data_IF_774592260849
#
_entry.id   IF_774592260849
#
_cell.length_a   1.000
_cell.length_b   1.000
_cell.length_c   1.000
_cell.angle_alpha   90.00
_cell.angle_beta   90.00
_cell.angle_gamma   90.00
#
_symmetry.space_group_name_H-M   'P 1'
#
loop_
_entity.id
_entity.type
_entity.pdbx_description
1 polymer ?
#
# COMPACT_ATOMS: atom_id res chain seq x y z
N UNK A 1 -18.85 -15.79 1.78
CA UNK A 1 -18.11 -14.95 0.80
C UNK A 1 -17.36 -13.44 1.12
N UNK A 2 -17.19 -12.43 0.57
CA UNK A 2 -16.68 -11.53 1.49
C UNK A 2 -17.58 -10.25 1.35
N UNK A 3 -18.60 -10.70 0.36
CA UNK A 3 -20.31 -9.94 1.25
C UNK A 3 -20.81 -10.36 2.25
N UNK A 4 -20.70 -11.67 2.54
CA UNK A 4 -21.23 -12.39 3.91
C UNK A 4 -20.58 -12.08 5.12
N UNK A 5 -19.49 -11.49 4.85
CA UNK A 5 -18.42 -11.19 6.00
C UNK A 5 -18.62 -9.47 5.99
N UNK A 6 -18.97 -8.89 5.20
CA UNK A 6 -19.52 -7.50 5.18
C UNK A 6 -20.87 -7.27 5.63
N UNK A 7 -21.50 -7.59 5.10
CA UNK A 7 -23.37 -8.21 5.98
C UNK A 7 -23.30 -7.88 7.68
N UNK A 8 -22.47 -9.11 7.75
CA UNK A 8 -22.18 -9.53 9.08
C UNK A 8 -21.55 -8.53 10.09
N UNK A 9 -20.47 -7.44 9.47
CA UNK A 9 -19.92 -6.86 10.14
C UNK A 9 -20.66 -5.24 10.49
N UNK A 10 -21.23 -5.14 9.16
CA UNK A 10 -22.36 -3.89 9.12
C UNK A 10 -23.46 -4.15 10.37
N UNK A 11 -23.78 -5.84 10.44
CA UNK A 11 -24.75 -6.27 11.41
C UNK A 11 -24.34 -6.00 12.76
N UNK A 12 -23.03 -6.18 13.35
CA UNK A 12 -22.56 -6.02 14.57
C UNK A 12 -22.16 -5.03 15.17
N UNK A 13 -21.72 -4.07 13.84
CA UNK A 13 -20.94 -2.84 14.26
C UNK A 13 -22.10 -1.95 14.20
N UNK A 14 -23.21 -1.88 13.38
CA UNK A 14 -24.23 -0.64 13.16
C UNK A 14 -23.44 -0.01 11.97
N UNK A 15 -21.85 0.33 11.32
CA UNK A 15 -21.22 0.48 10.52
C UNK A 15 -22.30 0.64 9.45
N UNK A 16 -22.55 1.74 8.06
CA UNK A 16 -23.23 1.49 7.00
C UNK A 16 -22.04 1.21 5.82
N UNK A 17 -20.82 2.34 5.48
CA UNK A 17 -19.94 2.01 4.76
C UNK A 17 -18.67 1.47 5.03
N UNK A 18 -18.64 -0.27 5.27
CA UNK A 18 -17.35 -0.69 5.36
C UNK A 18 -16.60 -1.02 3.96
N UNK A 19 -16.14 0.10 3.38
CA UNK A 19 -15.65 -0.02 2.48
C UNK A 19 -15.03 0.99 1.25
N UNK A 20 -13.37 0.72 0.99
CA UNK A 20 -13.08 1.78 0.18
C UNK A 20 -12.19 1.29 -1.43
N UNK A 21 -11.68 2.22 -2.23
CA UNK A 21 -11.56 2.20 -3.39
C UNK A 21 -10.22 1.56 -3.15
N UNK A 22 -9.30 0.85 -3.78
CA UNK A 22 -8.03 0.75 -4.31
C UNK A 22 -8.15 0.56 -5.87
N UNK A 23 -7.07 1.36 -6.57
CA UNK A 23 -7.06 1.58 -8.25
C UNK A 23 -5.86 0.62 -8.35
N UNK A 24 -5.91 -0.05 -9.55
CA UNK A 24 -4.80 -1.02 -9.36
C UNK A 24 -4.43 -0.42 -11.10
N UNK A 25 -2.67 -0.75 -11.31
CA UNK A 25 -2.28 -0.17 -12.06
C UNK A 25 -1.90 -1.46 -13.28
N UNK A 26 -2.01 -1.47 -14.53
CA UNK A 26 -1.59 -2.42 -15.75
C UNK A 26 -0.36 -3.24 -15.59
N UNK A 27 -0.05 -3.92 -16.07
CA UNK A 27 1.06 -5.14 -16.56
C UNK A 27 1.11 -5.32 -18.04
N UNK A 28 1.74 -4.78 -18.62
CA UNK A 28 2.29 -5.32 -19.64
C UNK A 28 3.25 -6.26 -19.79
N UNK A 29 3.08 -6.51 -21.45
CA UNK A 29 4.13 -7.86 -21.73
C UNK A 29 5.13 -7.15 -21.82
N UNK A 30 6.29 -7.78 -21.64
CA UNK A 30 7.46 -7.31 -22.24
C UNK A 30 7.87 -7.14 -23.40
N UNK A 31 7.42 -8.57 -23.97
CA UNK A 31 7.63 -8.52 -25.67
C UNK A 31 6.63 -7.49 -26.57
N UNK A 32 6.12 -6.70 -26.25
CA UNK A 32 5.26 -5.93 -26.67
C UNK A 32 5.95 -4.63 -26.41
N UNK A 33 6.90 -4.05 -25.68
CA UNK A 33 7.39 -2.52 -25.48
C UNK A 33 8.27 -2.76 -26.43
N UNK A 34 8.37 -1.37 -27.14
CA UNK A 34 9.46 -0.72 -27.87
C UNK A 34 11.03 -0.19 -26.99
N UNK A 35 11.95 -1.28 -26.77
CA UNK A 35 12.73 -1.42 -26.21
C UNK A 35 13.96 0.43 -26.41
N UNK A 36 13.72 0.18 -28.14
CA UNK A 36 14.37 1.67 -28.52
C UNK A 36 13.84 2.64 -28.17
N UNK A 37 12.83 2.94 -27.28
CA UNK A 37 11.58 4.62 -26.66
C UNK A 37 12.28 4.47 -25.06
N UNK A 38 13.07 3.40 -25.15
CA UNK A 38 12.88 3.07 -23.20
C UNK A 38 14.65 2.84 -23.22
N UNK A 39 14.44 3.17 -21.73
CA UNK A 39 16.28 2.38 -21.36
C UNK A 39 16.58 2.26 -19.64
N UNK A 40 16.65 1.06 -19.33
CA UNK A 40 16.96 0.69 -18.35
C UNK A 40 17.78 1.84 -16.83
N UNK A 41 17.15 1.79 -16.11
CA UNK A 41 17.81 2.51 -15.08
C UNK A 41 17.14 2.89 -13.74
N UNK A 42 18.40 2.72 -12.68
CA UNK A 42 17.68 3.42 -11.47
C UNK A 42 17.84 4.95 -10.93
N UNK A 43 16.83 5.41 -10.65
CA UNK A 43 17.01 7.06 -9.96
C UNK A 43 18.24 7.33 -8.78
N UNK A 44 19.59 7.94 -9.54
CA UNK A 44 20.32 8.31 -8.93
C UNK A 44 21.77 7.36 -8.86
N UNK A 45 21.52 6.52 -10.34
CA UNK A 45 22.46 4.91 -10.14
C UNK A 45 22.39 4.22 -8.98
N UNK A 46 21.84 4.56 -7.99
CA UNK A 46 21.98 3.71 -6.82
C UNK A 46 20.52 2.69 -6.99
N UNK A 47 20.66 1.63 -6.07
CA UNK A 47 20.12 0.60 -6.43
C UNK A 47 20.90 -0.75 -6.32
N UNK A 48 20.10 -1.78 -5.61
CA UNK A 48 20.57 -3.29 -5.54
C UNK A 48 19.70 -4.55 -6.28
N UNK A 49 18.43 -3.41 -6.69
CA UNK A 49 17.02 -4.25 -6.75
C UNK A 49 17.17 -4.10 -8.60
N UNK A 50 16.39 -5.07 -9.06
CA UNK A 50 16.34 -4.95 -10.95
C UNK A 50 16.28 -3.77 -11.09
N UNK A 51 16.82 -3.45 -12.34
CA UNK A 51 16.20 -1.67 -13.01
C UNK A 51 15.06 -1.60 -13.27
N UNK A 52 14.55 -0.97 -12.94
CA UNK A 52 13.45 0.21 -14.16
C UNK A 52 13.62 0.12 -15.34
N UNK A 53 12.47 -0.30 -16.20
CA UNK A 53 12.58 0.18 -17.71
C UNK A 53 11.92 1.07 -17.40
N UNK A 54 12.43 2.43 -17.96
CA UNK A 54 12.24 3.73 -17.82
C UNK A 54 11.86 4.25 -19.29
N UNK A 55 9.98 4.51 -19.34
CA UNK A 55 9.77 5.31 -20.88
C UNK A 55 9.85 6.67 -20.84
N UNK A 56 10.47 7.64 -21.45
CA UNK A 56 10.51 8.80 -21.40
C UNK A 56 9.73 9.75 -21.97
N UNK A 57 9.40 11.04 -21.59
CA UNK A 57 8.53 11.70 -22.95
C UNK A 57 8.44 12.80 -22.89
N UNK A 58 9.05 13.51 -23.69
CA UNK A 58 9.41 14.72 -24.07
C UNK A 58 8.01 15.88 -23.66
N UNK A 59 8.21 17.27 -23.45
CA UNK A 59 6.71 18.04 -23.14
C UNK A 59 5.56 17.86 -24.14
N UNK A 60 6.19 17.98 -25.16
CA UNK A 60 5.09 18.05 -26.35
C UNK A 60 3.78 16.51 -26.14
N UNK A 61 5.18 15.27 -25.95
CA UNK A 61 3.97 13.92 -25.76
C UNK A 61 3.42 13.88 -24.59
N UNK A 62 4.29 14.13 -23.20
CA UNK A 62 3.33 14.42 -22.24
C UNK A 62 2.15 15.56 -21.90
N UNK A 63 2.08 16.91 -22.86
CA UNK A 63 1.45 17.46 -22.28
C UNK A 63 -0.31 16.58 -23.53
N UNK A 64 0.38 16.26 -24.84
CA UNK A 64 -0.77 15.44 -25.55
C UNK A 64 -1.62 14.53 -24.52
N UNK A 65 -0.57 13.60 -23.88
CA UNK A 65 -1.71 12.60 -22.86
C UNK A 65 -2.00 12.74 -22.11
N UNK A 66 -1.72 13.71 -21.24
CA UNK A 66 -2.63 14.77 -20.17
C UNK A 66 -3.61 15.08 -20.80
N UNK A 67 -4.09 15.66 -22.39
CA UNK A 67 -4.93 16.18 -22.46
C UNK A 67 -6.01 15.12 -22.47
N UNK A 68 -5.22 14.02 -23.15
CA UNK A 68 -6.13 12.97 -23.56
C UNK A 68 -6.67 12.26 -22.33
N UNK A 69 -5.76 12.05 -21.51
CA UNK A 69 -5.99 11.49 -20.33
C UNK A 69 -7.17 11.97 -19.62
N UNK A 70 -7.24 13.31 -19.35
CA UNK A 70 -8.40 14.24 -18.51
C UNK A 70 -9.55 14.12 -19.61
N UNK A 71 -9.66 13.77 -21.00
CA UNK A 71 -10.88 13.14 -22.01
C UNK A 71 -11.42 11.93 -21.50
N UNK A 72 -10.34 11.13 -21.00
CA UNK A 72 -11.00 9.88 -20.96
C UNK A 72 -12.00 9.13 -20.20
N UNK A 73 -13.38 8.48 -21.15
CA UNK A 73 -14.37 7.79 -20.27
C UNK A 73 -13.38 7.32 -19.12
N UNK A 74 -14.19 6.76 -18.01
CA UNK A 74 -13.94 6.04 -16.73
C UNK A 74 -15.12 5.23 -16.66
N UNK A 75 -14.75 3.94 -15.55
CA UNK A 75 -15.69 3.36 -15.17
C UNK A 75 -16.79 4.37 -14.01
N UNK A 76 -17.91 4.52 -14.20
CA UNK A 76 -18.61 5.00 -13.55
C UNK A 76 -18.70 4.24 -12.10
N UNK A 77 -18.60 4.80 -10.62
CA UNK A 77 -18.97 4.66 -9.07
C UNK A 77 -19.90 3.76 -9.39
N UNK A 78 -20.44 2.26 -8.80
CA UNK A 78 -21.69 1.51 -8.54
C UNK A 78 -22.89 2.63 -8.23
N UNK A 79 -23.82 2.68 -8.50
CA UNK A 79 -25.00 3.22 -7.88
C UNK A 79 -25.25 3.50 -6.53
N UNK A 80 -25.12 4.86 -5.71
CA UNK A 80 -25.43 4.82 -3.88
C UNK A 80 -23.98 4.95 -3.56
N UNK A 81 -22.90 4.64 -4.13
CA UNK A 81 -21.32 4.85 -3.17
C UNK A 81 -20.92 5.83 -3.72
N UNK A 82 -20.39 6.80 -1.97
CA UNK A 82 -19.22 7.98 -2.81
C UNK A 82 -17.24 7.24 -2.97
N UNK A 83 -17.37 8.03 -3.58
CA UNK A 83 -15.92 7.88 -4.15
C UNK A 83 -14.70 7.75 -3.10
N UNK A 84 -14.48 6.90 -2.54
CA UNK A 84 -13.25 7.65 -1.15
C UNK A 84 -12.46 6.87 -1.91
N UNK A 85 -11.12 7.77 -2.27
CA UNK A 85 -10.10 7.23 -2.80
C UNK A 85 -8.54 6.95 -1.66
N UNK A 86 -8.20 5.91 -1.62
CA UNK A 86 -7.08 5.74 -0.63
C UNK A 86 -6.21 6.85 -1.16
N UNK A 87 -5.36 7.69 -0.77
CA UNK A 87 -4.38 8.65 -0.76
C UNK A 87 -3.11 7.73 -1.47
N UNK A 88 -2.50 6.87 -0.78
CA UNK A 88 -1.55 6.30 -2.03
C UNK A 88 -1.72 5.67 -3.13
N UNK A 89 -3.23 5.43 -3.80
CA UNK A 89 -3.47 4.68 -4.96
C UNK A 89 -4.35 5.20 -5.22
N UNK A 90 -4.07 6.78 -5.26
CA UNK A 90 -5.41 7.48 -6.64
C UNK A 90 -5.16 7.13 -7.90
N UNK A 91 -6.06 7.14 -8.55
CA UNK A 91 -6.32 7.30 -9.89
C UNK A 91 -5.34 8.40 -10.49
N UNK A 92 -4.70 7.80 -11.77
CA UNK A 92 -3.91 8.73 -12.60
C UNK A 92 -4.68 9.71 -13.24
N UNK A 93 -6.14 9.42 -13.41
CA UNK A 93 -6.82 11.01 -14.24
C UNK A 93 -7.47 11.87 -13.06
N UNK A 94 -7.16 11.22 -11.47
CA UNK A 94 -7.92 11.86 -10.81
C UNK A 94 -6.64 12.74 -10.27
N UNK A 95 -5.43 11.94 -10.45
CA UNK A 95 -3.74 13.16 -9.61
C UNK A 95 -3.50 14.41 -11.12
N UNK A 96 -3.86 13.74 -12.30
CA UNK A 96 -4.06 14.58 -13.67
C UNK A 96 -4.67 16.03 -13.49
N UNK A 97 -6.15 15.76 -12.81
CA UNK A 97 -7.41 16.35 -12.87
C UNK A 97 -6.83 17.93 -11.39
N UNK A 98 -6.04 17.20 -11.05
CA UNK A 98 -5.47 18.58 -9.98
C UNK A 98 -4.42 19.66 -10.42
N UNK A 99 -4.10 19.08 -11.93
CA UNK A 99 -2.92 20.16 -12.45
C UNK A 99 -2.24 19.27 -13.38
N UNK A 100 -2.06 20.26 -14.46
CA UNK A 100 -1.18 19.61 -15.35
C UNK A 100 0.46 19.57 -15.34
N UNK A 101 0.76 19.40 -14.18
CA UNK A 101 2.00 19.06 -13.82
C UNK A 101 2.33 18.40 -12.42
N UNK A 102 0.90 17.89 -12.38
CA UNK A 102 0.55 17.16 -11.15
C UNK A 102 1.44 15.79 -11.12
N UNK A 103 1.21 14.86 -12.48
CA UNK A 103 2.04 13.93 -12.79
C UNK A 103 3.16 13.78 -12.70
N UNK A 104 4.48 15.27 -12.98
CA UNK A 104 5.17 15.23 -12.93
C UNK A 104 6.23 15.20 -11.49
N UNK A 105 5.06 15.59 -10.56
CA UNK A 105 5.92 15.60 -8.89
C UNK A 105 5.71 14.23 -8.79
N UNK A 106 4.55 13.47 -9.37
CA UNK A 106 4.11 12.09 -8.67
C UNK A 106 4.65 11.27 -9.47
N UNK A 107 3.55 10.17 -10.72
CA UNK A 107 4.40 8.64 -11.17
C UNK A 107 5.13 9.10 -12.22
N UNK A 108 5.18 10.63 -13.25
CA UNK A 108 5.98 10.73 -13.91
C UNK A 108 6.87 11.79 -13.75
N UNK A 109 7.27 11.38 -12.20
CA UNK A 109 8.42 12.38 -12.09
C UNK A 109 9.85 11.72 -12.75
N UNK A 110 10.73 13.23 -13.08
CA UNK A 110 11.54 12.57 -14.03
C UNK A 110 13.24 12.55 -12.97
N UNK A 111 13.34 13.11 -11.91
CA UNK A 111 14.12 13.34 -11.12
C UNK A 111 15.27 12.57 -10.71
N UNK A 112 16.45 12.29 -10.66
CA UNK A 112 17.46 11.53 -10.69
C UNK A 112 17.41 10.14 -11.64
N UNK A 113 16.76 11.19 -12.68
CA UNK A 113 17.22 10.13 -14.03
C UNK A 113 17.74 10.97 -15.38
N UNK A 114 18.59 10.70 -15.97
CA UNK A 114 19.28 11.04 -17.08
C UNK A 114 18.85 9.91 -18.51
N UNK A 115 18.75 10.07 -19.44
CA UNK A 115 18.24 9.39 -20.80
C UNK A 115 19.78 9.25 -21.16
N UNK A 116 20.15 8.07 -21.22
CA UNK A 116 21.28 7.64 -21.75
C UNK A 116 21.31 8.54 -23.78
N UNK A 117 20.73 8.06 -24.33
CA UNK A 117 20.23 8.44 -25.71
C UNK A 117 20.76 10.18 -26.02
N UNK A 118 20.00 10.94 -25.02
CA UNK A 118 19.95 12.71 -25.23
C UNK A 118 21.19 13.27 -23.64
N UNK A 119 21.56 12.29 -23.09
CA UNK A 119 22.38 12.60 -21.64
C UNK A 119 21.84 13.88 -20.84
N UNK A 120 20.50 13.77 -20.81
CA UNK A 120 19.20 14.63 -20.13
C UNK A 120 18.21 14.16 -19.64
N UNK A 121 18.38 15.10 -18.86
CA UNK A 121 16.86 14.71 -17.78
C UNK A 121 15.56 14.82 -19.02
N UNK A 122 14.56 13.98 -19.18
CA UNK A 122 13.76 13.74 -19.60
C UNK A 122 12.62 14.79 -19.20
N UNK A 123 11.43 14.85 -19.97
CA UNK A 123 10.74 16.03 -19.14
C UNK A 123 9.52 15.26 -18.57
N UNK A 124 8.99 14.26 -18.91
CA UNK A 124 8.34 13.22 -17.95
C UNK A 124 8.95 11.61 -18.49
N UNK A 125 8.76 10.83 -17.44
CA UNK A 125 9.05 9.32 -17.20
C UNK A 125 7.92 8.51 -16.55
N UNK A 126 8.07 7.32 -17.29
CA UNK A 126 6.96 6.44 -16.23
C UNK A 126 7.94 5.33 -16.66
N UNK A 127 7.68 4.95 -15.15
CA UNK A 127 8.87 3.83 -14.67
C UNK A 127 8.22 2.70 -15.02
N UNK A 128 8.56 1.31 -15.48
CA UNK A 128 7.75 -0.13 -15.38
C UNK A 128 9.24 -0.75 -14.12
N UNK A 129 8.45 -1.47 -13.51
CA UNK A 129 8.88 -2.24 -12.59
C UNK A 129 8.56 -4.03 -12.83
N UNK A 130 9.47 -4.22 -12.86
CA UNK A 130 9.66 -5.99 -13.38
C UNK A 130 8.94 -6.67 -12.13
N UNK A 131 7.76 -7.21 -12.91
CA UNK A 131 7.00 -7.84 -11.75
C UNK A 131 7.03 -9.47 -11.76
N UNK A 132 7.86 -10.45 -12.67
CA UNK A 132 8.83 -11.42 -12.21
C UNK A 132 10.52 -11.29 -12.73
N UNK A 133 10.98 -12.48 -12.14
CA UNK A 133 12.24 -12.91 -12.25
C UNK A 133 13.11 -12.97 -13.52
N UNK A 134 11.65 -13.56 -14.39
CA UNK A 134 12.32 -13.97 -15.50
C UNK A 134 12.15 -12.47 -17.06
N UNK A 135 11.63 -11.32 -15.72
CA UNK A 135 11.51 -10.10 -16.88
C UNK A 135 10.24 -10.00 -17.89
N UNK A 136 9.58 -11.20 -18.01
CA UNK A 136 8.44 -11.40 -19.12
C UNK A 136 7.45 -10.52 -19.13
N UNK A 137 7.13 -9.52 -17.81
CA UNK A 137 5.72 -9.05 -17.24
C UNK A 137 6.36 -7.69 -16.43
N UNK A 138 6.04 -6.11 -16.67
CA UNK A 138 6.57 -5.29 -16.27
C UNK A 138 4.74 -3.97 -15.85
N UNK A 139 5.26 -4.14 -14.38
CA UNK A 139 3.77 -2.96 -13.80
C UNK A 139 4.11 -1.13 -14.34
N UNK A 140 2.96 -0.84 -14.17
CA UNK A 140 3.35 0.90 -14.91
C UNK A 140 3.14 1.02 -13.57
N UNK A 141 4.54 1.88 -12.77
CA UNK A 141 4.64 2.21 -11.67
C UNK A 141 3.63 3.54 -11.84
N UNK A 142 2.61 3.83 -10.28
CA UNK A 142 1.90 5.03 -10.17
C UNK A 142 0.86 5.10 -10.99
N UNK A 143 0.68 4.19 -11.98
CA UNK A 143 -0.41 4.27 -13.05
C UNK A 143 -1.85 3.44 -12.91
N UNK A 144 -2.43 3.27 -11.43
CA UNK A 144 -3.83 3.30 -11.11
C UNK A 144 -4.69 3.65 -11.72
N UNK A 145 -5.62 3.42 -12.23
CA UNK A 145 -6.86 4.19 -13.17
C UNK A 145 -7.99 2.85 -12.69
N UNK A 146 -8.82 4.07 -12.97
CA UNK A 146 -10.67 3.90 -13.48
C UNK A 146 -11.10 4.35 -15.12
N UNK A 147 -9.88 4.37 -15.79
CA UNK A 147 -10.11 3.72 -17.02
C UNK A 147 -10.57 3.01 -17.90
N UNK A 148 -11.85 3.36 -19.12
CA UNK A 148 -12.47 1.67 -19.25
C UNK A 148 -11.27 0.96 -19.69
N UNK A 149 -11.31 -0.11 -20.10
CA UNK A 149 -10.17 -0.81 -20.58
C UNK A 149 -10.04 -0.14 -22.13
N UNK A 150 -10.76 -0.01 -23.09
CA UNK A 150 -10.51 0.60 -24.30
C UNK A 150 -9.44 1.99 -24.01
N UNK A 151 -10.15 3.12 -23.20
CA UNK A 151 -9.12 4.21 -22.88
C UNK A 151 -8.08 3.80 -22.29
N UNK A 152 -7.77 2.80 -21.38
CA UNK A 152 -6.05 2.71 -21.02
C UNK A 152 -5.76 2.23 -22.44
N UNK A 153 -6.15 1.04 -23.13
CA UNK A 153 -5.59 0.56 -24.51
C UNK A 153 -4.63 2.01 -25.50
N UNK A 154 -5.53 3.08 -25.85
CA UNK A 154 -5.81 3.46 -26.15
C UNK A 154 -4.80 5.01 -26.14
N UNK A 155 -4.79 5.36 -25.11
CA UNK A 155 -4.18 6.46 -23.77
C UNK A 155 -3.04 6.43 -23.68
N UNK A 156 -2.35 4.63 -23.18
CA UNK A 156 -0.96 4.23 -23.01
C UNK A 156 0.21 4.18 -23.94
N UNK A 157 -1.00 3.71 -24.87
CA UNK A 157 -0.15 3.69 -26.53
C UNK A 157 0.53 5.51 -27.06
N UNK A 158 0.04 6.50 -26.22
CA UNK A 158 0.50 7.83 -26.95
C UNK A 158 2.14 7.77 -26.16
N UNK A 159 2.34 7.03 -25.06
CA UNK A 159 3.60 6.98 -24.64
C UNK A 159 4.91 5.94 -25.45
N UNK A 160 5.56 6.60 -26.33
CA UNK A 160 6.41 6.08 -27.02
C UNK A 160 6.80 5.05 -27.07
N UNK A 161 7.40 4.26 -25.91
CA UNK A 161 7.70 2.75 -25.46
C UNK A 161 6.50 1.95 -25.69
N UNK A 162 5.16 2.28 -25.29
CA UNK A 162 4.21 1.75 -25.23
C UNK A 162 3.55 1.43 -26.55
N UNK A 163 3.90 2.07 -27.89
CA UNK A 163 3.11 2.34 -29.05
C UNK A 163 2.66 1.18 -29.19
N UNK A 164 2.76 -0.01 -28.88
CA UNK A 164 2.93 -1.17 -29.63
C UNK A 164 2.32 -2.58 -28.36
N UNK A 165 2.16 -1.58 -26.90
CA UNK A 165 1.92 -2.31 -26.22
C UNK A 165 0.72 -3.50 -25.80
N UNK A 166 1.22 -4.71 -25.45
CA UNK A 166 0.07 -5.76 -25.24
C UNK A 166 0.23 -5.86 -23.57
N UNK A 167 -1.01 -6.14 -23.09
CA UNK A 167 -1.28 -5.98 -21.52
C UNK A 167 -2.01 -7.10 -21.17
N UNK A 168 -0.82 -8.41 -20.16
CA UNK A 168 -1.59 -9.29 -19.59
C UNK A 168 -2.67 -8.61 -17.98
N UNK A 169 -2.76 -7.82 -17.96
CA UNK A 169 -3.44 -6.67 -16.96
C UNK A 169 -3.97 -6.00 -17.33
N UNK A 170 -4.93 -5.52 -17.68
CA UNK A 170 -5.75 -3.81 -16.94
C UNK A 170 -5.43 -3.29 -15.90
N UNK A 171 -5.49 -1.93 -16.06
CA UNK A 171 -5.92 -1.31 -14.55
C UNK A 171 -6.94 -1.57 -14.40
N UNK A 172 -7.86 -1.20 -13.03
CA UNK A 172 -9.37 -1.63 -12.44
C UNK A 172 -9.45 -0.89 -10.77
N UNK A 173 -10.28 -0.63 -10.84
CA UNK A 173 -10.77 -0.05 -9.35
C UNK A 173 -11.11 -1.67 -8.62
N UNK A 174 -10.62 -1.77 -7.60
CA UNK A 174 -10.92 -2.78 -6.71
C UNK A 174 -11.50 -2.87 -5.38
N UNK A 175 -12.65 -3.04 -5.25
CA UNK A 175 -13.64 -2.36 -3.94
C UNK A 175 -13.12 -3.45 -2.56
N UNK A 176 -12.33 -2.37 -1.46
CA UNK A 176 -11.74 -2.98 -0.75
C UNK A 176 -12.91 -3.28 0.77
N UNK A 177 -13.23 -3.99 1.71
CA UNK A 177 -13.77 -4.14 3.07
C UNK A 177 -13.13 -3.50 3.68
N UNK A 178 -13.18 -2.81 4.83
CA UNK A 178 -12.63 -2.17 5.61
C UNK A 178 -13.39 -1.91 6.84
N UNK A 179 -13.64 -1.55 7.83
CA UNK A 179 -14.13 -1.16 9.08
C UNK A 179 -13.60 0.41 9.61
N UNK A 180 -14.77 0.86 10.09
CA UNK A 180 -14.13 2.08 10.68
C UNK A 180 -13.45 1.98 11.98
N UNK A 181 -12.40 1.37 12.21
CA UNK A 181 -11.72 0.49 13.02
C UNK A 181 -11.70 1.64 14.59
N UNK A 182 -11.25 3.22 14.63
CA UNK A 182 -11.41 3.85 15.87
C UNK A 182 -12.97 3.80 16.45
N UNK A 183 -14.33 3.66 15.66
CA UNK A 183 -15.47 3.28 15.96
C UNK A 183 -15.74 2.31 16.67
N UNK A 184 -15.34 0.64 16.16
CA UNK A 184 -15.49 -0.59 16.16
C UNK A 184 -14.93 -1.28 17.21
N UNK A 185 -13.64 -0.64 17.03
CA UNK A 185 -12.57 -1.46 18.04
C UNK A 185 -12.22 -0.92 19.51
N UNK A 186 -12.18 -2.10 20.39
CA UNK A 186 -11.23 -1.64 21.55
C UNK A 186 -9.71 -1.63 21.59
N UNK A 187 -9.24 -0.89 22.49
CA UNK A 187 -7.68 -1.02 22.92
C UNK A 187 -6.87 -2.37 22.46
N UNK A 188 -7.71 -3.30 22.59
CA UNK A 188 -7.32 -4.61 22.43
C UNK A 188 -7.87 -5.35 21.13
N UNK A 189 -8.38 -4.14 20.00
CA UNK A 189 -8.47 -5.00 19.14
C UNK A 189 -9.68 -5.88 18.69
N UNK A 190 -10.57 -6.08 19.92
CA UNK A 190 -11.75 -6.61 19.65
C UNK A 190 -12.85 -5.80 19.21
N UNK A 191 -13.92 -5.97 18.45
CA UNK A 191 -15.15 -5.52 18.55
C UNK A 191 -15.22 -5.23 19.93
N UNK A 192 -15.98 -3.23 19.89
CA UNK A 192 -16.20 -3.35 21.36
C UNK A 192 -17.87 -4.06 21.24
N UNK A 193 -18.34 -4.02 20.07
CA UNK A 193 -20.06 -4.91 20.20
C UNK A 193 -19.73 -6.55 20.79
N UNK A 194 -19.03 -6.89 20.02
CA UNK A 194 -18.87 -8.85 20.24
C UNK A 194 -17.22 -8.96 20.33
N UNK A 195 -16.76 -8.64 22.23
CA UNK A 195 -15.75 -8.93 22.53
C UNK A 195 -15.04 -9.75 22.26
N UNK A 196 -15.71 -11.10 22.01
CA UNK A 196 -14.85 -12.52 21.25
C UNK A 196 -14.60 -12.37 19.96
N UNK A 197 -14.71 -11.71 19.19
CA UNK A 197 -14.53 -11.41 17.73
C UNK A 197 -12.83 -10.18 17.23
N UNK A 198 -11.91 -10.45 16.71
CA UNK A 198 -11.31 -9.85 16.61
C UNK A 198 -11.03 -9.10 15.32
N UNK A 199 -10.84 -7.61 14.98
CA UNK A 199 -10.15 -7.52 13.33
C UNK A 199 -8.63 -7.62 13.21
N UNK A 200 -7.80 -7.69 12.18
CA UNK A 200 -7.08 -7.35 12.32
C UNK A 200 -6.33 -7.58 10.26
N UNK A 201 -5.56 -6.98 10.13
CA UNK A 201 -4.76 -6.97 8.73
C UNK A 201 -5.66 -6.20 7.49
N UNK A 202 -5.86 -5.81 6.86
CA UNK A 202 -6.86 -4.55 5.72
C UNK A 202 -7.57 -4.12 6.42
N UNK A 203 -8.85 -5.15 6.66
CA UNK A 203 -10.57 -5.32 7.31
C UNK A 203 -10.17 -4.25 8.47
N UNK A 204 -8.81 -3.72 9.09
CA UNK A 204 -9.07 -2.76 10.21
C UNK A 204 -8.37 -1.57 9.25
N UNK A 205 -8.56 -1.11 8.21
CA UNK A 205 -7.90 -0.22 7.75
C UNK A 205 -6.49 -0.35 8.07
N UNK A 206 -5.96 -0.74 7.89
CA UNK A 206 -4.09 -0.52 7.46
C UNK A 206 -3.81 -1.28 5.68
N UNK A 207 -2.96 -0.80 5.71
CA UNK A 207 -2.43 -0.84 4.17
C UNK A 207 -1.62 -1.60 4.06
N UNK A 208 -1.17 -2.36 3.07
CA UNK A 208 0.57 -2.95 3.07
C UNK A 208 0.42 -4.47 3.81
N UNK A 209 1.53 -5.50 3.20
CA UNK A 209 1.89 -6.64 3.78
C UNK A 209 2.55 -6.44 5.16
N UNK A 210 3.46 -5.62 5.27
CA UNK A 210 4.11 -5.25 6.68
C UNK A 210 3.03 -4.71 7.86
N UNK A 211 2.09 -3.95 7.70
CA UNK A 211 0.99 -3.57 8.49
C UNK A 211 -0.09 -4.25 8.69
N UNK A 212 -0.28 -5.35 7.73
CA UNK A 212 -1.32 -6.35 8.21
C UNK A 212 -0.71 -7.15 8.76
N UNK A 213 0.58 -8.07 8.65
CA UNK A 213 0.90 -9.07 9.59
C UNK A 213 1.07 -8.03 10.96
N UNK A 214 1.88 -7.28 10.99
CA UNK A 214 1.71 -6.25 12.32
C UNK A 214 0.61 -6.38 13.10
N UNK A 215 -0.28 -6.21 12.66
CA UNK A 215 -2.01 -6.03 13.14
C UNK A 215 -2.07 -7.68 13.33
N UNK A 216 -1.44 -8.42 12.94
CA UNK A 216 -2.21 -9.91 13.11
C UNK A 216 -1.17 -10.06 14.06
N UNK A 217 -0.15 -9.56 14.36
CA UNK A 217 0.35 -10.32 15.69
C UNK A 217 0.31 -9.51 16.80
N UNK A 218 -0.35 -8.13 16.72
CA UNK A 218 -1.00 -7.45 17.56
C UNK A 218 -2.33 -8.19 18.22
N UNK A 219 -3.37 -8.56 17.37
CA UNK A 219 -4.22 -9.36 17.59
C UNK A 219 -4.34 -10.49 18.55
N UNK A 220 -3.01 -11.34 17.78
CA UNK A 220 -2.52 -12.49 18.43
C UNK A 220 -1.82 -12.33 20.30
N UNK A 221 -1.21 -11.24 20.56
CA UNK A 221 -0.85 -10.85 21.67
C UNK A 221 -2.10 -10.73 22.72
N UNK A 222 -2.86 -10.00 22.29
CA UNK A 222 -4.18 -9.46 22.66
C UNK A 222 -4.80 -11.01 23.08
N UNK A 223 -5.16 -11.62 21.81
CA UNK A 223 -5.99 -12.90 22.35
C UNK A 223 -5.56 -14.03 23.72
N UNK A 224 -3.89 -13.52 23.04
CA UNK A 224 -3.11 -14.58 24.73
C UNK A 224 -3.28 -14.01 25.51
N UNK A 225 -3.21 -12.83 25.75
CA UNK A 225 -3.30 -11.73 26.79
C UNK A 225 -4.55 -12.41 27.37
N UNK A 226 -5.71 -12.44 26.74
CA UNK A 226 -6.80 -12.76 27.11
C UNK A 226 -7.38 -14.00 28.05
N UNK A 227 -6.35 -15.13 27.18
CA UNK A 227 -6.54 -16.18 27.00
C UNK A 227 -6.13 -16.70 28.74
N UNK A 228 -4.93 -15.94 28.90
CA UNK A 228 -4.30 -15.86 30.06
C UNK A 228 -4.75 -15.03 31.09
N UNK A 229 -6.12 -14.80 31.25
CA UNK A 229 -6.54 -13.52 31.97
C UNK A 229 -5.25 -12.24 32.75
N UNK A 230 -4.43 -11.90 31.44
CA UNK A 230 -3.77 -10.81 31.63
C UNK A 230 -4.45 -9.16 30.61
N UNK A 231 -4.38 -8.37 31.55
CA UNK A 231 -4.47 -7.58 30.52
C UNK A 231 -3.31 -7.16 29.17
N UNK A 232 -4.10 -7.00 27.77
CA UNK A 232 -3.08 -6.42 27.18
C UNK A 232 -2.56 -5.18 26.61
N UNK A 233 -1.37 -4.93 26.75
CA UNK A 233 -0.54 -3.94 26.80
C UNK A 233 0.06 -3.32 25.13
N UNK A 234 -0.56 -2.93 24.32
CA UNK A 234 0.13 -2.16 23.27
C UNK A 234 1.21 -1.63 23.35
N UNK A 235 2.29 -1.72 22.47
CA UNK A 235 3.58 -0.88 22.23
C UNK A 235 3.23 0.59 22.29
N UNK A 236 4.45 0.78 22.93
CA UNK A 236 4.11 3.01 23.10
C UNK A 236 4.03 3.51 21.79
N UNK A 237 3.59 4.26 21.73
CA UNK A 237 3.00 5.24 20.61
C UNK A 237 3.81 5.62 19.65
N UNK A 238 5.34 6.12 20.65
CA UNK A 238 7.00 6.48 20.08
C UNK A 238 6.92 5.40 19.48
N UNK A 239 6.47 3.74 19.19
CA UNK A 239 6.91 3.08 18.47
C UNK A 239 6.26 3.09 16.73
N UNK A 240 6.66 2.58 16.06
CA UNK A 240 5.69 2.22 14.65
C UNK A 240 4.33 1.43 14.68
N UNK A 241 4.55 0.54 15.43
CA UNK A 241 3.83 -0.72 15.54
C UNK A 241 2.54 -0.21 17.04
N UNK A 242 2.74 0.47 17.93
CA UNK A 242 2.07 1.59 18.73
C UNK A 242 1.21 2.59 18.09
N UNK A 243 2.23 3.28 17.26
CA UNK A 243 1.16 4.11 16.61
C UNK A 243 0.27 3.78 15.20
N UNK A 244 0.47 2.55 14.83
CA UNK A 244 -0.35 1.82 13.97
C UNK A 244 -1.53 1.81 14.83
N UNK A 245 -1.29 0.89 16.13
CA UNK A 245 -2.32 0.64 16.95
C UNK A 245 -3.02 1.98 17.27
N UNK A 246 -2.61 2.81 17.93
CA UNK A 246 -3.49 4.21 18.16
C UNK A 246 -3.67 4.52 17.05
N UNK A 247 -3.38 4.52 15.57
CA UNK A 247 -4.51 5.19 14.45
C UNK A 247 -5.09 4.08 14.84
N UNK A 248 -5.23 2.93 14.89
CA UNK A 248 -6.76 2.00 14.75
C UNK A 248 -7.62 2.38 15.82
N UNK A 249 -7.16 2.97 17.09
CA UNK A 249 -8.58 2.90 18.86
C UNK A 249 -8.63 4.12 18.74
N UNK A 250 -7.46 5.16 18.19
CA UNK A 250 -8.13 6.38 18.34
C UNK A 250 -8.50 7.70 17.59
N UNK A 251 -7.70 7.55 16.78
CA UNK A 251 -7.69 8.10 15.67
C UNK A 251 -9.71 8.89 15.70
N UNK A 252 -9.68 9.82 14.63
CA UNK A 252 -11.18 10.49 14.77
C UNK A 252 -11.68 9.62 13.63
N UNK A 253 -12.82 8.98 14.49
CA UNK A 253 -13.93 7.97 13.19
C UNK A 253 -14.58 8.63 11.98
N UNK A 254 -14.31 10.31 11.96
CA UNK A 254 -14.93 10.74 10.95
C UNK A 254 -14.39 11.06 9.83
N UNK A 255 -12.69 11.08 10.12
CA UNK A 255 -11.60 11.25 9.01
C UNK A 255 -11.11 10.01 8.78
N UNK A 256 -11.57 8.99 9.45
CA UNK A 256 -10.50 7.59 9.01
C UNK A 256 -10.99 7.23 8.11
N UNK A 257 -9.49 6.91 7.35
CA UNK A 257 -9.30 6.65 6.10
C UNK A 257 -8.10 5.18 6.09
N UNK A 258 -8.38 4.31 5.24
CA UNK A 258 -7.25 3.59 5.73
C UNK A 258 -5.62 4.07 5.36
N UNK A 259 -4.53 3.45 5.79
CA UNK A 259 -3.33 4.01 6.03
C UNK A 259 -2.27 3.19 5.65
N UNK A 260 -0.88 3.15 5.45
CA UNK A 260 0.03 2.76 5.34
C UNK A 260 1.06 2.97 6.46
N UNK A 261 2.02 2.35 6.84
CA UNK A 261 2.74 2.54 8.05
C UNK A 261 3.78 4.07 7.34
N UNK A 262 3.68 5.44 7.50
CA UNK A 262 4.49 6.43 7.67
C UNK A 262 5.06 6.99 8.99
N UNK A 263 5.50 8.44 8.70
CA UNK A 263 6.17 9.55 9.83
C UNK A 263 4.98 9.99 10.32
N UNK A 264 3.77 10.54 9.01
CA UNK A 264 2.80 10.92 9.77
C UNK A 264 1.62 10.27 10.83
N UNK A 265 1.74 8.97 10.97
CA UNK A 265 1.58 8.17 12.26
C UNK A 265 1.52 8.91 13.91
N UNK A 266 2.78 9.60 13.80
CA UNK A 266 3.88 10.51 14.90
C UNK A 266 3.34 11.42 15.35
N UNK A 267 2.40 11.62 16.76
CA UNK A 267 2.80 13.08 17.15
C UNK A 267 3.81 13.61 17.31
N UNK A 268 4.70 14.52 17.45
CA UNK A 268 5.94 15.47 17.74
C UNK A 268 5.96 15.17 19.02
N UNK A 269 4.91 15.28 20.26
CA UNK A 269 4.68 15.46 21.09
C UNK A 269 4.62 14.19 22.39
N UNK A 270 4.64 12.89 21.05
CA UNK A 270 5.19 12.19 21.65
C UNK A 270 6.95 11.40 22.09
N UNK A 271 7.48 12.30 21.31
CA UNK A 271 9.19 12.58 21.70
C UNK A 271 9.87 13.25 21.98
N UNK A 272 11.00 12.70 22.57
CA UNK A 272 11.79 13.97 23.97
C UNK A 272 12.66 14.99 23.29
N UNK A 273 12.75 15.84 23.68
CA UNK A 273 12.99 16.88 22.83
C UNK A 273 13.68 17.13 21.22
N UNK A 274 12.81 16.96 21.00
CA UNK A 274 12.22 16.81 19.47
C UNK A 274 11.79 17.86 19.21
N UNK A 275 11.00 18.58 19.80
CA UNK A 275 10.29 20.11 19.05
C UNK A 275 11.01 21.96 18.92
N UNK A 276 12.73 21.48 19.29
CA UNK A 276 13.40 22.59 18.71
C UNK A 276 14.70 21.96 17.45
N UNK A 277 14.21 20.35 17.28
CA UNK A 277 15.47 20.22 16.46
C UNK A 277 14.76 20.33 14.83
N UNK A 278 15.74 20.61 13.82
CA UNK A 278 15.63 20.17 12.45
C UNK A 278 15.36 19.14 11.90
N UNK A 279 13.89 19.30 10.81
CA UNK A 279 13.59 18.51 10.34
C UNK A 279 13.93 16.78 10.19
N UNK A 280 15.77 17.53 9.50
CA UNK A 280 16.67 16.03 9.48
C UNK A 280 16.62 15.29 10.93
N UNK A 281 16.85 15.83 11.87
CA UNK A 281 17.29 15.69 13.03
C UNK A 281 16.00 15.36 14.22
N UNK A 282 14.84 15.49 13.42
CA UNK A 282 13.69 14.99 14.35
C UNK A 282 13.80 13.70 13.96
N UNK A 283 13.65 13.31 12.51
CA UNK A 283 13.87 11.82 12.05
C UNK A 283 14.50 10.71 12.88
N UNK A 284 15.70 11.11 12.90
CA UNK A 284 16.55 10.33 13.42
C UNK A 284 16.41 9.99 15.19
N UNK A 285 16.28 10.86 15.98
CA UNK A 285 16.08 11.21 17.16
C UNK A 285 14.64 10.22 17.44
N UNK A 286 13.45 10.29 16.62
CA UNK A 286 11.96 9.66 16.82
C UNK A 286 12.48 8.33 16.11
N UNK A 287 13.06 7.67 15.49
CA UNK A 287 13.76 6.71 14.74
C UNK A 287 14.52 5.84 16.35
N UNK A 288 15.73 6.94 16.69
CA UNK A 288 16.11 5.79 18.36
C UNK A 288 15.32 6.06 19.31
N UNK A 289 14.31 6.66 19.56
CA UNK A 289 13.47 6.79 20.79
C UNK A 289 12.93 5.43 20.39
N UNK A 290 11.79 5.51 19.17
CA UNK A 290 11.38 4.33 19.04
C UNK A 290 11.98 2.59 18.71
N UNK A 291 12.83 2.87 18.14
CA UNK A 291 13.96 1.26 18.63
C UNK A 291 14.10 1.22 19.85
N UNK A 292 14.24 1.76 20.78
CA UNK A 292 14.68 1.45 22.47
C UNK A 292 13.00 1.54 23.38
N UNK A 293 12.10 2.35 22.74
CA UNK A 293 10.88 2.13 23.46
C UNK A 293 10.04 0.49 22.71
N UNK A 294 10.18 0.01 21.68
CA UNK A 294 9.97 -0.89 21.08
C UNK A 294 10.75 -2.12 22.13
N UNK A 295 12.16 -2.30 22.44
CA UNK A 295 13.05 -3.49 22.67
C UNK A 295 12.61 -3.23 24.06
N UNK A 296 12.47 -2.14 24.77
CA UNK A 296 11.64 -2.56 26.07
C UNK A 296 10.30 -2.72 26.29
N UNK A 297 9.51 -2.57 25.23
CA UNK A 297 8.03 -2.98 25.21
C UNK A 297 7.98 -4.60 24.82
N UNK A 298 9.06 -4.94 23.90
CA UNK A 298 9.33 -6.31 23.22
C UNK A 298 9.71 -7.47 25.21
N UNK A 299 10.44 -6.96 25.67
CA UNK A 299 11.19 -7.54 26.83
C UNK A 299 9.72 -7.70 28.02
N UNK A 300 8.87 -6.61 28.32
CA UNK A 300 7.72 -6.83 28.68
C UNK A 300 6.47 -8.03 28.40
N UNK A 301 6.40 -8.48 26.90
CA UNK A 301 6.06 -9.72 26.15
C UNK A 301 6.15 -10.88 26.74
N UNK A 302 5.16 -11.94 26.99
CA UNK A 302 5.38 -13.05 27.14
C UNK A 302 5.97 -13.65 26.43
N UNK A 303 7.40 -13.95 27.58
CA UNK A 303 8.29 -14.46 26.35
C UNK A 303 7.74 -15.85 25.94
N UNK A 304 8.36 -16.61 24.91
CA UNK A 304 8.02 -18.02 24.72
C UNK A 304 8.13 -18.88 25.66
N UNK A 305 6.98 -19.28 26.93
CA UNK A 305 6.93 -20.06 27.89
C UNK A 305 7.20 -21.23 26.70
N UNK A 306 8.20 -22.21 27.46
CA UNK A 306 8.58 -23.15 26.77
C UNK A 306 8.14 -24.21 25.68
N UNK A 307 8.17 -23.79 24.53
CA UNK A 307 7.70 -24.67 23.10
C UNK A 307 6.67 -25.48 23.63
N UNK A 308 5.72 -24.96 23.27
CA UNK A 308 4.51 -25.66 22.75
C UNK A 308 5.49 -26.33 21.26
N UNK A 309 5.29 -27.92 21.84
CA UNK A 309 6.05 -28.96 21.14
C UNK A 309 6.44 -28.72 19.70
N UNK A 310 7.05 -28.65 19.15
CA UNK A 310 7.26 -28.32 17.68
C UNK A 310 6.11 -29.40 16.55
N UNK A 311 4.99 -29.37 16.24
CA UNK A 311 4.73 -29.70 15.43
C UNK A 311 5.60 -30.16 14.71
N UNK A 312 6.27 -31.35 14.88
CA UNK A 312 7.51 -32.18 14.16
C UNK A 312 6.59 -32.29 12.50
N UNK A 313 7.83 -31.19 11.60
CA UNK A 313 7.71 -30.28 10.47
C UNK A 313 8.62 -31.96 9.68
N UNK A 314 7.76 -32.92 9.43
CA UNK A 314 8.08 -33.93 8.60
C UNK A 314 8.22 -33.23 7.24
N UNK A 315 9.65 -33.32 6.97
CA UNK A 315 10.11 -32.97 5.54
C UNK A 315 9.34 -33.95 4.24
N UNK A 316 8.69 -33.47 3.21
CA UNK A 316 8.39 -33.74 2.44
C UNK A 316 8.98 -34.93 1.61
N UNK A 317 10.03 -35.57 1.89
CA UNK A 317 10.79 -36.37 1.78
C UNK A 317 10.64 -37.55 2.00
N UNK A 318 9.91 -37.55 3.51
CA UNK A 318 9.50 -38.60 4.43
C UNK A 318 7.83 -38.94 3.69
N UNK A 319 7.03 -38.44 2.81
CA UNK A 319 6.03 -38.55 2.59
C UNK A 319 5.95 -39.56 1.39
N UNK A 320 4.93 -40.82 1.40
CA UNK A 320 4.87 -41.67 0.45
C UNK A 320 4.20 -40.85 -1.20
N UNK A 321 4.32 -41.31 -2.07
CA UNK A 321 3.52 -40.58 -3.42
C UNK A 321 1.93 -40.65 -3.28
N UNK A 322 1.31 -41.61 -2.09
CA UNK A 322 0.11 -41.30 -2.04
C UNK A 322 -0.30 -40.54 -1.09
N UNK A 323 0.17 -40.21 -0.17
CA UNK A 323 -0.24 -38.94 0.76
C UNK A 323 0.42 -37.28 0.56
N UNK A 324 0.96 -37.23 -0.79
CA UNK A 324 1.69 -36.16 -1.79
C UNK A 324 0.25 -35.46 -2.39
N UNK A 325 -0.34 -36.73 -2.87
CA UNK A 325 -1.51 -36.55 -3.88
C UNK A 325 -2.53 -36.06 -3.44
#
# INVERSE_FOLDING_TARGET
TAFQMEEFLASITGEKDLYFYDAIAPIVDADSIDRESAFLGNRYGKGEEAAYLNCPMTREEYYAFVDELLKGDTVPPQNFEKEIFFQGCQPIEAIAATGRETLRFGPLKPVGLDDPKTGRRPYAVLQLRPENKSLTAYNLVGFQTKLKWGEQSRLFKMIPALRNAEYFRMGSIHRNTYANSPRVLASDLSLKSRPDVFLSGQVTGVEGYLESSACGILAALSILSRMEKREFVPPPKTTLLGSLHHFLTESDPKHFSPMNACFALFERTWFDGVSTLKKDQVRTKMLEQSLRDFAGWRETQPARSQAMSEPAFQPLTELSPAEVQ
#
